data_IF_338868768070
#
_entry.id   IF_338868768070
#
_cell.length_a   1.000
_cell.length_b   1.000
_cell.length_c   1.000
_cell.angle_alpha   90.00
_cell.angle_beta   90.00
_cell.angle_gamma   90.00
#
_symmetry.space_group_name_H-M   'P 1'
#
loop_
_entity.id
_entity.type
_entity.pdbx_description
1 polymer ?
#
# COMPACT_ATOMS: atom_id res chain seq x y z
N UNK A 1 9.51 -11.48 10.61
CA UNK A 1 10.42 -10.52 10.24
C UNK A 1 10.88 -9.72 11.58
N UNK A 2 12.36 -8.35 11.82
CA UNK A 2 12.74 -8.41 12.47
C UNK A 2 12.66 -6.74 12.59
N UNK A 3 12.28 -6.15 13.96
CA UNK A 3 11.77 -5.02 14.67
C UNK A 3 12.91 -3.42 12.95
N UNK A 4 13.72 -4.49 12.69
CA UNK A 4 15.00 -3.55 11.74
C UNK A 4 14.30 -3.10 10.26
N UNK A 5 13.66 -4.44 10.01
CA UNK A 5 13.30 -4.77 8.97
C UNK A 5 11.71 -4.27 8.67
N UNK A 6 10.63 -4.04 9.58
CA UNK A 6 9.65 -3.51 10.19
C UNK A 6 10.10 -1.89 9.73
N UNK A 7 11.09 -1.33 10.59
CA UNK A 7 11.30 -0.04 10.11
C UNK A 7 11.38 0.91 9.28
N UNK A 8 12.50 -0.49 8.40
CA UNK A 8 13.46 -0.37 7.00
C UNK A 8 11.60 0.03 6.10
N UNK A 9 10.79 -1.05 6.22
CA UNK A 9 9.34 -1.30 5.53
C UNK A 9 8.62 0.31 5.67
N UNK A 10 8.40 0.72 7.00
CA UNK A 10 7.65 2.06 7.30
C UNK A 10 8.11 3.16 6.52
N UNK A 11 9.82 3.02 6.71
CA UNK A 11 10.42 4.39 6.25
C UNK A 11 9.73 3.73 4.22
N UNK A 12 9.98 3.21 3.62
CA UNK A 12 9.77 3.09 2.43
C UNK A 12 8.38 3.44 1.62
N UNK A 13 7.64 2.83 2.72
CA UNK A 13 6.25 2.98 2.24
C UNK A 13 6.07 5.02 2.91
N UNK A 14 6.33 5.19 3.73
CA UNK A 14 6.43 6.68 3.76
C UNK A 14 6.78 7.51 2.41
N UNK A 15 7.98 7.27 2.35
CA UNK A 15 8.40 8.09 1.13
C UNK A 15 7.43 8.24 0.03
N UNK A 16 7.20 6.50 -0.28
CA UNK A 16 5.83 6.33 -1.46
C UNK A 16 4.58 7.12 -1.47
N UNK A 17 4.07 7.16 -0.36
CA UNK A 17 2.82 7.86 0.10
C UNK A 17 2.78 9.74 -0.08
N UNK A 18 4.51 9.75 0.81
CA UNK A 18 4.96 11.89 0.64
C UNK A 18 4.92 12.09 -1.18
N UNK A 19 5.91 11.19 -1.76
CA UNK A 19 6.08 10.87 -3.06
C UNK A 19 4.58 11.78 -3.89
N UNK A 20 3.69 10.76 -3.88
CA UNK A 20 2.36 10.97 -4.56
C UNK A 20 1.61 12.38 -3.90
N UNK A 21 1.85 12.04 -2.75
CA UNK A 21 0.77 13.74 -2.13
C UNK A 21 1.77 14.82 -2.42
N UNK A 22 3.06 14.78 -3.00
CA UNK A 22 3.61 15.61 -3.50
C UNK A 22 3.40 16.47 -4.89
N UNK A 23 2.89 15.10 -5.66
CA UNK A 23 2.25 15.19 -7.15
C UNK A 23 0.87 15.89 -7.05
N UNK A 24 -0.04 16.01 -5.72
CA UNK A 24 -1.53 16.23 -5.81
C UNK A 24 -2.01 15.03 -6.04
N UNK A 25 -1.46 13.82 -5.94
CA UNK A 25 -2.25 12.53 -5.93
C UNK A 25 -2.68 11.90 -4.66
N UNK A 26 -3.99 11.81 -4.18
CA UNK A 26 -4.27 11.39 -2.83
C UNK A 26 -4.27 9.92 -2.86
N UNK A 27 -3.41 9.75 -1.95
CA UNK A 27 -3.42 7.70 -1.94
C UNK A 27 -4.74 7.37 -1.09
N UNK A 28 -5.90 6.05 -1.80
CA UNK A 28 -6.93 6.21 -0.70
C UNK A 28 -6.41 5.64 0.72
N UNK A 29 -7.08 5.70 1.95
CA UNK A 29 -6.81 5.29 3.17
C UNK A 29 -7.32 3.71 3.38
N UNK A 30 -7.63 2.76 1.79
CA UNK A 30 -7.62 1.71 1.89
C UNK A 30 -6.17 1.25 1.96
N UNK A 31 -5.58 2.28 1.00
CA UNK A 31 -4.02 1.38 -0.08
C UNK A 31 -3.14 2.10 1.37
N UNK A 32 -3.49 3.18 2.09
CA UNK A 32 -2.26 3.29 3.53
C UNK A 32 -2.58 2.29 3.75
N UNK A 33 -3.65 1.89 4.71
CA UNK A 33 -3.77 0.08 5.57
C UNK A 33 -3.27 -0.37 4.84
N UNK A 34 -3.39 -1.09 3.39
CA UNK A 34 -2.61 -2.31 2.93
C UNK A 34 -1.16 -2.33 3.38
N UNK A 35 -0.85 -0.66 2.56
CA UNK A 35 0.80 -0.81 2.53
C UNK A 35 1.19 -0.86 3.88
N UNK A 36 0.55 -0.47 4.88
CA UNK A 36 1.01 -0.65 6.18
C UNK A 36 0.76 -1.86 6.93
N UNK A 37 0.01 -2.60 6.66
CA UNK A 37 -0.10 -4.08 6.76
C UNK A 37 1.18 -5.01 6.54
N UNK A 38 1.54 -4.32 4.94
CA UNK A 38 2.62 -4.81 4.65
C UNK A 38 4.00 -4.65 5.37
N UNK A 39 4.44 -3.19 5.61
CA UNK A 39 5.35 -2.79 6.57
C UNK A 39 5.46 -3.36 7.96
N UNK A 40 4.29 -3.73 8.61
CA UNK A 40 4.29 -5.04 9.83
C UNK A 40 4.58 -6.35 9.77
N UNK A 41 4.46 -6.88 8.25
CA UNK A 41 4.92 -8.07 7.95
C UNK A 41 3.49 -8.93 7.97
N UNK A 42 2.38 -8.47 8.41
CA UNK A 42 1.31 -8.95 8.68
C UNK A 42 0.49 -9.21 6.87
N UNK A 43 0.67 -8.88 5.95
CA UNK A 43 0.63 -9.65 4.87
C UNK A 43 2.02 -9.51 4.06
N UNK A 44 2.07 -10.24 2.91
CA UNK A 44 3.29 -10.92 2.42
C UNK A 44 3.40 -9.61 0.36
N UNK A 45 3.95 -9.76 -0.01
CA UNK A 45 4.24 -8.89 -1.28
C UNK A 45 3.19 -9.32 -2.35
N UNK A 46 3.28 -10.66 -2.10
CA UNK A 46 2.21 -11.65 -3.52
C UNK A 46 0.51 -11.26 -3.10
N UNK A 47 0.22 -10.94 -1.77
CA UNK A 47 -0.94 -10.57 -1.21
C UNK A 47 -1.21 -9.09 -1.31
N UNK A 48 -0.09 -8.46 -1.06
CA UNK A 48 -0.30 -7.25 -1.51
C UNK A 48 -0.44 -6.85 -2.61
N UNK A 49 -0.07 -7.69 -3.81
CA UNK A 49 0.09 -7.65 -5.01
C UNK A 49 -1.54 -7.58 -5.57
N UNK A 50 -1.84 -8.96 -4.96
CA UNK A 50 -3.25 -9.56 -5.06
C UNK A 50 -4.25 -9.10 -4.86
N UNK A 51 -4.26 -8.10 -3.63
CA UNK A 51 -5.26 -6.84 -2.98
C UNK A 51 -5.30 -5.64 -3.87
N UNK A 52 -4.44 -5.42 -4.40
CA UNK A 52 -3.84 -4.01 -5.19
C UNK A 52 -4.79 -4.17 -6.50
N UNK A 53 -4.41 -5.84 -7.04
CA UNK A 53 -5.16 -5.82 -8.58
C UNK A 53 -6.74 -6.40 -8.27
N UNK A 54 -7.49 -6.75 -7.27
CA UNK A 54 -8.50 -6.79 -6.91
C UNK A 54 -9.43 -5.39 -6.96
N UNK A 55 -8.87 -4.81 -6.14
CA UNK A 55 -9.03 -3.45 -5.59
C UNK A 55 -9.47 -2.40 -7.44
N UNK A 56 -8.34 -2.76 -7.98
CA UNK A 56 -8.59 -2.12 -9.61
C UNK A 56 -10.16 -2.66 -10.06
N UNK A 57 -10.03 -3.77 -10.46
CA UNK A 57 -10.75 -4.61 -10.68
C UNK A 57 -11.68 -4.57 -10.37
N UNK A 58 -12.54 -4.09 -9.18
CA UNK A 58 -13.45 -3.67 -8.89
C UNK A 58 -14.11 -1.92 -8.93
N UNK A 59 -13.24 -1.44 -8.63
CA UNK A 59 -13.31 0.36 -9.29
C UNK A 59 -13.60 -0.25 -11.00
N UNK A 60 -13.43 -0.70 -11.79
CA UNK A 60 -13.57 -1.12 -13.34
C UNK A 60 -14.87 -1.60 -13.61
N UNK A 61 -15.20 -2.22 -12.82
CA UNK A 61 -16.92 -2.99 -12.73
C UNK A 61 -17.36 -1.82 -12.59
N UNK A 62 -17.21 -1.32 -11.42
CA UNK A 62 -18.26 0.22 -10.95
C UNK A 62 -18.79 1.19 -11.69
N UNK A 63 -17.31 1.33 -12.78
CA UNK A 63 -17.39 2.40 -13.71
C UNK A 63 -18.49 2.08 -14.87
N UNK A 64 -19.02 1.13 -14.88
CA UNK A 64 -19.41 0.26 -16.63
C UNK A 64 -21.18 0.34 -16.10
#
# INVERSE_FOLDING_TARGET
MTAAEITQRQQLIRAIIGSHELEGVAVTNATKRLLEAFARGDVSADELVAQAQASLNEKGRQAR
#
